data_IF_577952784524
#
_entry.id   IF_577952784524
#
_cell.length_a   1.000
_cell.length_b   1.000
_cell.length_c   1.000
_cell.angle_alpha   90.00
_cell.angle_beta   90.00
_cell.angle_gamma   90.00
#
_symmetry.space_group_name_H-M   'P 1'
#
loop_
_entity.id
_entity.type
_entity.pdbx_description
1 polymer ?
#
# COMPACT_ATOMS: atom_id res chain seq x y z
N UNK A 1 3.27 -49.82 -13.53
CA UNK A 1 1.60 -49.03 -13.32
C UNK A 1 1.85 -48.37 -12.08
N UNK A 2 1.97 -47.03 -12.28
CA UNK A 2 2.14 -46.53 -11.24
C UNK A 2 1.16 -45.33 -10.43
N UNK A 3 0.70 -45.69 -9.24
CA UNK A 3 -0.54 -45.31 -8.69
C UNK A 3 -0.97 -43.98 -8.79
N UNK A 4 -1.95 -43.34 -10.01
CA UNK A 4 -2.89 -42.20 -9.96
C UNK A 4 -3.26 -41.61 -8.38
N UNK A 5 -2.64 -41.66 -7.68
CA UNK A 5 -3.01 -41.08 -5.70
C UNK A 5 -2.87 -40.18 -5.11
N UNK A 6 -1.90 -39.30 -6.33
CA UNK A 6 -0.94 -37.94 -5.96
C UNK A 6 -1.43 -37.07 -5.75
N UNK A 7 -2.33 -36.93 -6.73
CA UNK A 7 -3.30 -35.24 -7.27
C UNK A 7 -4.36 -34.88 -6.85
N UNK A 8 -5.17 -35.77 -5.93
CA UNK A 8 -5.89 -35.28 -5.38
C UNK A 8 -5.76 -34.45 -3.74
N UNK A 9 -5.03 -35.01 -2.96
CA UNK A 9 -3.95 -34.67 -2.07
C UNK A 9 -3.83 -32.94 -2.37
N UNK A 10 -2.95 -32.38 -3.64
CA UNK A 10 -2.85 -31.41 -4.31
C UNK A 10 -4.12 -30.26 -3.65
N UNK A 11 -5.31 -30.78 -4.15
CA UNK A 11 -6.64 -29.40 -4.27
C UNK A 11 -6.81 -29.27 -2.59
N UNK A 12 -6.45 -30.28 -1.48
CA UNK A 12 -7.39 -29.71 -0.84
C UNK A 12 -6.13 -28.71 0.61
N UNK A 13 -5.37 -28.77 -0.08
CA UNK A 13 -4.00 -28.34 1.31
C UNK A 13 -3.55 -26.72 0.14
N UNK A 14 -4.64 -26.50 -0.84
CA UNK A 14 -4.03 -25.20 -1.24
C UNK A 14 -4.62 -23.91 -0.78
N UNK A 15 -5.68 -23.81 -0.14
CA UNK A 15 -6.21 -22.83 0.59
C UNK A 15 -4.99 -22.58 1.67
N UNK A 16 -4.82 -24.27 2.61
CA UNK A 16 -4.06 -23.68 3.72
C UNK A 16 -2.75 -23.51 3.83
N UNK A 17 -2.29 -23.08 2.40
CA UNK A 17 -1.17 -22.38 2.08
C UNK A 17 -0.49 -20.73 2.53
N UNK A 18 -2.24 -20.33 2.67
CA UNK A 18 -2.15 -18.67 2.86
C UNK A 18 -2.02 -18.35 4.42
N UNK A 19 -2.27 -19.42 5.33
CA UNK A 19 -2.23 -19.22 6.74
C UNK A 19 -1.67 -19.74 7.24
N UNK A 20 -0.08 -20.46 6.70
CA UNK A 20 1.18 -20.41 7.49
C UNK A 20 2.36 -19.77 6.76
N UNK A 21 2.14 -18.48 7.29
CA UNK A 21 3.15 -17.90 6.33
C UNK A 21 4.68 -18.06 6.87
N UNK A 22 5.45 -18.10 5.95
CA UNK A 22 7.01 -18.96 5.72
C UNK A 22 7.18 -18.00 6.98
N UNK A 23 8.35 -18.08 8.01
CA UNK A 23 9.33 -17.48 8.73
C UNK A 23 10.09 -16.47 7.98
N UNK A 24 10.43 -14.92 8.07
CA UNK A 24 11.11 -14.17 7.75
C UNK A 24 12.57 -14.36 8.13
N UNK A 25 13.46 -14.67 7.57
CA UNK A 25 14.72 -14.51 7.76
C UNK A 25 15.21 -12.69 7.96
N UNK A 26 15.76 -12.80 9.42
CA UNK A 26 15.81 -11.43 9.59
C UNK A 26 17.03 -10.97 9.11
N UNK A 27 17.37 -9.73 8.05
CA UNK A 27 18.35 -9.61 7.20
C UNK A 27 18.19 -7.71 7.61
N UNK A 28 18.87 -7.53 8.18
CA UNK A 28 18.99 -6.00 8.21
C UNK A 28 18.91 -5.53 6.48
N UNK A 29 18.45 -3.86 6.00
CA UNK A 29 18.52 -3.37 5.25
C UNK A 29 17.74 -3.90 3.69
N UNK A 30 16.79 -3.81 3.62
CA UNK A 30 15.70 -4.27 2.25
C UNK A 30 15.65 -3.59 1.59
N UNK A 31 15.95 -2.88 0.36
CA UNK A 31 15.47 -2.52 -0.98
C UNK A 31 14.48 -3.46 -1.28
N UNK A 32 13.37 -4.19 -0.64
CA UNK A 32 12.38 -5.01 -0.57
C UNK A 32 11.91 -5.20 -2.20
N UNK A 33 12.57 -6.35 -2.72
CA UNK A 33 12.73 -6.92 -3.90
C UNK A 33 11.33 -7.66 -3.76
N UNK A 34 10.39 -7.55 -4.46
CA UNK A 34 8.81 -8.81 -4.39
C UNK A 34 9.11 -9.65 -4.86
N UNK A 35 8.97 -10.54 -3.66
CA UNK A 35 9.02 -12.11 -3.30
C UNK A 35 8.14 -12.18 -3.97
N UNK A 36 7.64 -13.89 -4.78
CA UNK A 36 6.19 -14.13 -5.12
C UNK A 36 5.24 -14.69 -4.63
N UNK A 37 5.50 -14.32 -3.10
CA UNK A 37 4.65 -15.04 -2.28
C UNK A 37 3.74 -14.21 -2.61
N UNK A 38 2.26 -14.46 -2.05
CA UNK A 38 0.70 -13.84 -2.50
C UNK A 38 0.69 -12.60 -1.63
N UNK A 39 -0.30 -12.40 -1.62
CA UNK A 39 -0.80 -10.87 -0.61
C UNK A 39 -1.17 -11.20 0.38
N UNK A 40 -0.27 -10.36 0.90
CA UNK A 40 0.00 -10.02 2.82
C UNK A 40 -1.52 -9.66 3.36
N UNK A 41 -1.82 -10.63 4.43
CA UNK A 41 -3.13 -9.52 4.96
C UNK A 41 -3.23 -8.20 5.50
N UNK A 42 -1.68 -7.89 5.95
CA UNK A 42 -1.41 -6.50 6.57
C UNK A 42 -1.02 -5.97 5.15
N UNK A 43 -1.16 -4.50 5.26
CA UNK A 43 0.16 -2.94 4.64
C UNK A 43 -0.14 -2.06 5.82
N UNK A 44 1.89 -2.24 5.33
CA UNK A 44 2.73 -0.99 6.44
C UNK A 44 2.22 0.14 5.62
N UNK A 45 2.70 0.43 4.20
CA UNK A 45 2.62 1.33 3.27
C UNK A 45 1.67 1.83 2.57
N UNK A 46 1.16 3.16 1.94
CA UNK A 46 0.67 3.49 1.45
C UNK A 46 0.77 4.28 0.31
N UNK A 47 0.56 4.49 -1.08
CA UNK A 47 0.61 5.28 -1.78
C UNK A 47 0.57 6.76 -1.49
N UNK A 48 1.50 7.63 -1.22
CA UNK A 48 1.31 9.30 -0.74
C UNK A 48 0.04 9.79 -1.99
N UNK A 49 -0.64 10.95 -1.91
CA UNK A 49 -1.23 12.10 -2.37
C UNK A 49 -0.95 12.83 -2.47
N UNK A 50 0.23 13.08 -1.61
CA UNK A 50 1.19 14.55 -2.00
C UNK A 50 2.18 14.82 -2.67
N UNK A 51 2.13 16.18 -3.33
CA UNK A 51 3.73 16.03 -3.54
C UNK A 51 4.88 17.27 -3.18
N UNK A 52 5.89 17.13 -3.57
CA UNK A 52 6.98 17.67 -3.11
C UNK A 52 7.30 18.53 -4.02
N UNK A 53 7.03 20.45 -3.79
CA UNK A 53 7.75 21.18 -5.13
C UNK A 53 9.04 21.87 -4.87
N UNK A 54 9.59 22.58 -5.73
CA UNK A 54 10.93 22.88 -5.82
C UNK A 54 11.87 23.61 -4.66
N UNK A 55 10.61 24.22 -3.16
CA UNK A 55 11.43 24.86 -2.53
C UNK A 55 11.14 23.79 -0.88
N UNK A 56 10.83 22.44 -1.65
CA UNK A 56 10.03 21.21 -0.59
C UNK A 56 9.33 21.28 0.72
N UNK A 57 7.92 22.23 -0.10
CA UNK A 57 6.83 22.56 0.81
C UNK A 57 6.10 21.16 0.45
N UNK A 58 5.32 20.09 1.12
CA UNK A 58 4.38 19.66 0.80
C UNK A 58 2.89 19.33 0.68
N UNK A 59 2.63 19.13 -0.19
CA UNK A 59 0.84 19.94 -0.31
C UNK A 59 0.19 18.90 -1.41
N UNK A 60 -1.00 18.72 -1.20
CA UNK A 60 -1.76 17.77 -2.18
C UNK A 60 -2.14 18.42 -3.67
N UNK A 61 -1.78 19.87 -3.73
CA UNK A 61 -1.82 20.67 -5.34
C UNK A 61 -1.16 22.20 -4.73
N UNK A 62 -0.41 22.30 -5.98
CA UNK A 62 0.22 23.59 -5.70
C UNK A 62 -0.71 24.78 -6.66
N UNK A 63 -0.19 25.95 -6.45
CA UNK A 63 -0.62 26.95 -7.42
C UNK A 63 0.14 28.19 -7.61
N UNK A 64 0.26 28.76 -8.79
CA UNK A 64 1.36 29.99 -9.26
C UNK A 64 0.48 30.49 -9.36
N UNK A 65 0.38 32.00 -9.35
CA UNK A 65 0.26 33.09 -10.20
C UNK A 65 0.77 33.73 -11.20
N UNK A 66 -0.28 33.84 -12.01
CA UNK A 66 0.09 34.12 -13.81
C UNK A 66 -0.32 35.15 -14.45
N UNK A 67 0.08 36.29 -14.83
CA UNK A 67 -0.19 37.17 -15.62
C UNK A 67 -0.75 36.40 -16.97
N UNK A 68 -2.35 37.68 -16.84
CA UNK A 68 -3.15 37.28 -18.03
C UNK A 68 -2.81 38.38 -19.09
N UNK A 69 -2.01 37.15 -20.00
CA UNK A 69 -1.18 38.31 -21.00
C UNK A 69 -2.38 39.08 -21.96
N UNK A 70 -3.49 39.14 -21.59
CA UNK A 70 -5.04 39.58 -22.49
C UNK A 70 -4.96 41.04 -21.80
N UNK A 71 -4.58 41.20 -20.68
CA UNK A 71 -5.06 42.55 -19.35
C UNK A 71 -4.05 42.86 -18.85
N UNK A 72 -2.81 42.43 -19.12
CA UNK A 72 -1.40 43.05 -17.73
C UNK A 72 -1.79 43.53 -16.26
N UNK A 73 -2.94 43.72 -15.94
CA UNK A 73 -3.40 43.99 -14.75
C UNK A 73 -4.04 43.16 -13.98
N UNK A 74 -4.44 42.27 -14.28
CA UNK A 74 -4.92 40.67 -13.64
C UNK A 74 -3.90 39.74 -13.33
N UNK A 75 -3.65 39.15 -11.95
CA UNK A 75 -3.29 38.13 -11.76
C UNK A 75 -4.52 36.70 -11.55
N UNK A 76 -4.22 35.66 -11.92
CA UNK A 76 -5.11 34.44 -11.70
C UNK A 76 -4.46 33.18 -11.29
N UNK A 77 -4.59 32.91 -10.16
CA UNK A 77 -4.21 31.72 -9.53
C UNK A 77 -4.19 30.62 -10.77
N UNK A 78 -3.30 29.87 -10.59
CA UNK A 78 -3.39 28.51 -11.63
C UNK A 78 -2.79 27.23 -11.19
N UNK A 79 -3.23 26.08 -11.38
CA UNK A 79 -3.14 24.64 -10.83
C UNK A 79 -1.47 24.38 -11.26
N UNK A 80 -0.31 24.47 -10.64
CA UNK A 80 0.81 24.51 -11.08
C UNK A 80 1.08 22.54 -10.85
N UNK A 81 1.55 21.87 -11.99
CA UNK A 81 1.38 19.97 -11.94
C UNK A 81 3.08 19.88 -12.58
N UNK A 82 3.49 20.82 -13.28
CA UNK A 82 5.53 20.85 -13.63
C UNK A 82 6.48 20.89 -12.24
N UNK A 83 7.15 19.93 -12.75
CA UNK A 83 8.10 20.32 -11.64
C UNK A 83 8.08 19.53 -9.97
N UNK A 84 7.21 19.07 -9.91
CA UNK A 84 6.60 18.50 -8.75
C UNK A 84 6.58 17.18 -8.47
N UNK A 85 7.20 16.51 -7.64
CA UNK A 85 7.72 15.09 -6.95
C UNK A 85 6.99 14.85 -6.07
N UNK A 86 6.35 13.15 -6.22
CA UNK A 86 5.23 12.63 -5.45
C UNK A 86 5.91 12.53 -4.53
N UNK A 87 5.25 12.11 -3.58
CA UNK A 87 5.99 11.86 -1.91
C UNK A 87 6.35 10.00 -2.05
N UNK A 88 5.67 9.83 -2.64
CA UNK A 88 5.69 8.26 -3.06
C UNK A 88 5.34 7.21 -2.02
N UNK A 89 5.54 6.28 -1.33
CA UNK A 89 5.25 5.41 -0.99
C UNK A 89 5.72 5.84 0.84
N UNK A 90 4.20 5.77 1.68
CA UNK A 90 4.33 6.62 3.33
C UNK A 90 4.10 5.42 4.26
N UNK A 91 4.84 5.70 5.19
CA UNK A 91 4.11 4.02 6.06
C UNK A 91 3.57 4.76 6.78
N UNK A 92 2.82 3.65 7.16
CA UNK A 92 1.25 3.67 8.08
C UNK A 92 1.77 3.77 9.07
N UNK A 93 1.49 4.49 10.33
CA UNK A 93 1.17 4.40 11.55
C UNK A 93 0.89 3.11 12.24
N UNK A 94 -0.39 2.35 11.68
CA UNK A 94 -1.04 1.18 12.37
C UNK A 94 -0.98 0.22 10.66
N UNK A 95 -0.84 -1.22 11.06
CA UNK A 95 -0.88 -1.52 9.56
C UNK A 95 -2.32 -2.09 9.38
N UNK A 96 -3.08 -1.98 8.13
CA UNK A 96 -4.33 -1.83 7.61
C UNK A 96 -4.48 -3.47 6.55
N UNK A 97 -5.43 -3.44 6.84
CA UNK A 97 -6.30 -5.02 5.96
C UNK A 97 -6.06 -4.62 4.92
N UNK A 98 -5.57 -5.45 4.05
CA UNK A 98 -5.05 -5.43 2.58
C UNK A 98 -6.42 -5.37 1.96
N UNK A 99 -7.26 -4.81 0.54
CA UNK A 99 -8.34 -5.01 0.26
C UNK A 99 -8.81 -6.14 -0.66
N UNK A 100 -7.66 -7.18 -1.17
CA UNK A 100 -7.84 -8.23 -1.64
C UNK A 100 -7.31 -9.23 -0.80
N UNK A 101 -7.37 -9.51 0.68
CA UNK A 101 -7.56 -10.38 1.64
C UNK A 101 -9.15 -10.66 2.06
N UNK A 102 -9.67 -11.97 1.92
CA UNK A 102 -10.86 -12.17 2.33
C UNK A 102 -10.49 -12.10 3.62
N UNK A 103 -11.23 -11.37 4.85
CA UNK A 103 -11.42 -11.27 6.70
C UNK A 103 -12.65 -11.28 6.74
N UNK A 104 -12.98 -12.58 7.85
CA UNK A 104 -14.11 -12.32 8.39
C UNK A 104 -13.57 -11.65 9.71
N UNK A 105 -14.70 -10.58 10.19
CA UNK A 105 -13.95 -10.45 11.85
C UNK A 105 -15.26 -11.22 12.59
N UNK A 106 -14.97 -11.62 13.90
CA UNK A 106 -15.84 -11.93 14.85
C UNK A 106 -15.57 -11.35 16.24
N UNK A 107 -17.02 -10.90 16.87
CA UNK A 107 -16.46 -10.54 18.26
C UNK A 107 -16.07 -11.54 19.40
N UNK A 108 -15.22 -10.75 20.07
CA UNK A 108 -14.51 -11.19 20.57
C UNK A 108 -15.43 -11.78 22.27
N UNK A 109 -15.68 -13.18 22.42
CA UNK A 109 -16.35 -13.51 23.64
C UNK A 109 -15.52 -13.10 24.77
N UNK A 110 -15.47 -11.82 25.59
CA UNK A 110 -15.06 -11.62 26.52
C UNK A 110 -15.94 -12.23 27.95
N UNK A 111 -14.89 -13.39 28.48
CA UNK A 111 -15.32 -14.20 29.49
C UNK A 111 -14.55 -13.46 30.85
N UNK A 112 -16.03 -12.91 31.31
CA UNK A 112 -15.71 -11.92 32.88
C UNK A 112 -15.17 -13.05 33.32
N UNK A 113 -14.20 -13.64 33.94
CA UNK A 113 -13.45 -14.20 34.73
C UNK A 113 -13.73 -13.61 36.13
N UNK A 114 -14.41 -14.15 36.86
CA UNK A 114 -14.88 -13.34 38.09
C UNK A 114 -14.53 -14.30 39.79
#
# INVERSE_FOLDING_TARGET
MGTMVSRLVGYLLSPIRYLFGTPAVEGTGQDLVPCKSGPTPFVFKRRGSQFFDEDGDLAHEFYEEVRVEKNDKKMVMQKRVKNLTPQGYVDLPHPRINKDFPVVMCEALWTTDR
#
